data_IF_805469665689
#
_entry.id   IF_805469665689
#
_cell.length_a   1.000
_cell.length_b   1.000
_cell.length_c   1.000
_cell.angle_alpha   90.00
_cell.angle_beta   90.00
_cell.angle_gamma   90.00
#
_symmetry.space_group_name_H-M   'P 1'
#
loop_
_entity.id
_entity.type
_entity.pdbx_description
1 polymer ?
#
# COMPACT_ATOMS: atom_id res chain seq x y z
N UNK A 1 -21.54 -4.42 -1.41
CA UNK A 1 -21.59 -5.26 -2.57
C UNK A 1 -20.74 -6.78 -2.13
N UNK A 2 -21.54 -7.11 -1.95
CA UNK A 2 -22.02 -8.98 -1.97
C UNK A 2 -21.10 -9.83 -2.80
N UNK A 3 -19.78 -10.66 -2.74
CA UNK A 3 -19.16 -11.33 -2.85
C UNK A 3 -19.49 -11.91 -4.65
N UNK A 4 -20.46 -11.58 -4.73
CA UNK A 4 -21.78 -12.31 -6.55
C UNK A 4 -21.10 -11.74 -7.69
N UNK A 5 -20.14 -11.11 -7.44
CA UNK A 5 -19.46 -10.52 -8.90
C UNK A 5 -18.20 -11.00 -8.82
N UNK A 6 -17.63 -11.70 -8.36
CA UNK A 6 -16.08 -12.67 -8.57
C UNK A 6 -16.65 -13.68 -8.70
N UNK A 7 -15.46 -14.29 -9.72
CA UNK A 7 -15.56 -16.05 -9.84
C UNK A 7 -14.53 -16.48 -8.73
N UNK A 8 -14.76 -17.48 -8.45
CA UNK A 8 -14.16 -18.67 -7.34
C UNK A 8 -12.98 -18.27 -7.31
N UNK A 9 -12.43 -18.23 -8.68
CA UNK A 9 -10.99 -18.18 -9.37
C UNK A 9 -10.49 -16.83 -8.65
N UNK A 10 -11.39 -15.65 -8.87
CA UNK A 10 -11.04 -14.32 -8.69
C UNK A 10 -10.64 -14.17 -6.78
N UNK A 11 -11.26 -14.59 -6.47
CA UNK A 11 -11.38 -14.65 -4.99
C UNK A 11 -9.99 -15.38 -4.27
N UNK A 12 -10.07 -16.69 -4.59
CA UNK A 12 -8.33 -17.04 -4.54
C UNK A 12 -7.31 -16.60 -4.61
N UNK A 13 -7.50 -15.81 -6.15
CA UNK A 13 -6.35 -15.05 -6.34
C UNK A 13 -6.53 -13.56 -5.77
N UNK A 14 -7.31 -13.03 -5.61
CA UNK A 14 -7.41 -11.94 -3.45
C UNK A 14 -6.21 -12.58 -2.60
N UNK A 15 -7.38 -13.56 -1.94
CA UNK A 15 -6.31 -14.22 -1.52
C UNK A 15 -5.01 -14.83 -1.21
N UNK A 16 -4.43 -15.33 -2.44
CA UNK A 16 -3.31 -15.59 -2.84
C UNK A 16 -1.96 -13.95 -2.65
N UNK A 17 -2.64 -13.12 -3.35
CA UNK A 17 -2.42 -11.75 -3.14
C UNK A 17 -1.84 -11.30 -1.86
N UNK A 18 -2.91 -11.17 -1.34
CA UNK A 18 -2.99 -11.24 0.31
C UNK A 18 -1.67 -11.54 1.34
N UNK A 19 -1.73 -12.96 1.04
CA UNK A 19 -0.80 -13.98 1.25
C UNK A 19 0.63 -13.63 0.96
N UNK A 20 0.84 -13.15 -0.24
CA UNK A 20 1.94 -12.73 -0.88
C UNK A 20 2.93 -11.39 -0.26
N UNK A 21 1.82 -11.02 -0.15
CA UNK A 21 2.40 -9.75 0.90
C UNK A 21 2.62 -10.14 2.66
N UNK A 22 1.42 -10.69 3.28
CA UNK A 22 2.08 -11.12 4.51
C UNK A 22 3.38 -12.05 4.96
N UNK A 23 3.40 -12.85 3.62
CA UNK A 23 4.71 -13.70 3.68
C UNK A 23 5.94 -13.10 3.31
N UNK A 24 5.63 -12.43 2.60
CA UNK A 24 7.24 -11.46 1.92
C UNK A 24 7.76 -10.49 3.22
N UNK A 25 6.77 -10.05 3.85
CA UNK A 25 7.23 -8.96 4.72
C UNK A 25 7.02 -9.96 6.07
N UNK A 26 6.60 -10.86 6.04
CA UNK A 26 7.14 -11.54 7.42
C UNK A 26 8.35 -11.64 7.38
N UNK A 27 8.88 -12.39 6.15
CA UNK A 27 10.37 -12.74 5.69
C UNK A 27 11.34 -11.40 5.63
N UNK A 28 10.96 -10.18 4.92
CA UNK A 28 11.76 -9.12 4.95
C UNK A 28 12.32 -8.73 6.77
N UNK A 29 11.16 -8.74 7.89
CA UNK A 29 11.12 -9.06 8.89
C UNK A 29 12.18 -9.75 9.78
N UNK A 30 12.49 -10.44 8.99
CA UNK A 30 13.26 -11.75 8.91
C UNK A 30 14.41 -11.77 8.83
N UNK A 31 14.73 -11.03 7.60
CA UNK A 31 16.34 -10.43 6.81
C UNK A 31 16.79 -8.89 7.54
N UNK A 32 15.84 -8.38 7.83
CA UNK A 32 16.25 -7.29 8.52
C UNK A 32 16.76 -7.85 9.71
N UNK A 33 16.31 -8.56 10.72
CA UNK A 33 16.93 -8.96 11.66
C UNK A 33 18.38 -9.38 12.01
N UNK A 34 18.17 -10.05 10.50
CA UNK A 34 19.62 -10.64 10.02
C UNK A 34 20.61 -9.55 9.66
N UNK A 35 20.33 -8.27 9.70
CA UNK A 35 21.30 -7.34 9.40
C UNK A 35 21.36 -7.30 7.44
N UNK A 36 20.55 -7.75 6.41
CA UNK A 36 20.43 -7.97 5.33
C UNK A 36 19.56 -6.97 4.61
N UNK A 37 19.06 -6.14 5.33
CA UNK A 37 18.15 -5.34 5.04
C UNK A 37 18.54 -4.10 5.43
N UNK A 38 19.54 -2.78 5.24
CA UNK A 38 19.71 -1.81 5.71
C UNK A 38 18.92 -0.41 6.09
N UNK A 39 18.91 0.52 6.64
CA UNK A 39 18.08 1.97 6.57
C UNK A 39 17.28 1.02 7.63
N UNK A 40 15.97 1.94 7.20
CA UNK A 40 14.85 1.24 8.14
C UNK A 40 13.78 0.61 6.87
N UNK A 41 13.24 -0.16 7.81
CA UNK A 41 12.17 -1.32 7.18
C UNK A 41 10.39 -1.16 7.46
N UNK A 42 9.72 -0.80 7.37
CA UNK A 42 8.59 -0.17 7.08
C UNK A 42 7.38 -1.58 7.01
N UNK A 43 6.95 -2.35 7.62
CA UNK A 43 6.51 -3.45 7.45
C UNK A 43 4.77 -3.12 6.97
N UNK A 44 3.87 -3.23 6.03
CA UNK A 44 2.70 -3.61 6.07
C UNK A 44 1.18 -4.78 6.32
N UNK A 45 2.44 -5.41 7.35
CA UNK A 45 1.47 -6.46 7.66
C UNK A 45 0.32 -6.01 8.62
N UNK A 46 -0.95 -6.27 8.65
CA UNK A 46 -2.40 -6.44 8.44
C UNK A 46 -2.93 -5.43 7.70
N UNK A 47 -2.42 -4.59 6.78
CA UNK A 47 -2.87 -3.71 5.65
C UNK A 47 -3.74 -4.39 4.48
N UNK A 48 -3.19 -5.44 4.38
CA UNK A 48 -3.28 -6.27 3.32
C UNK A 48 -4.65 -5.67 2.30
N UNK A 49 -5.62 -5.76 3.28
CA UNK A 49 -6.88 -5.80 2.34
C UNK A 49 -7.02 -4.28 1.96
N UNK A 50 -6.29 -3.20 2.18
CA UNK A 50 -6.31 -1.87 1.11
C UNK A 50 -5.90 -2.23 0.22
N UNK A 51 -4.66 -2.85 -0.02
CA UNK A 51 -3.41 -2.66 -0.97
C UNK A 51 -4.35 -3.66 -1.98
N UNK A 52 -4.67 -4.69 -1.99
CA UNK A 52 -5.34 -5.75 -2.56
C UNK A 52 -6.74 -5.53 -3.14
N UNK A 53 -7.35 -5.05 -2.38
CA UNK A 53 -8.88 -4.65 -2.72
C UNK A 53 -8.75 -2.91 -3.62
N UNK A 54 -7.66 -2.21 -3.11
CA UNK A 54 -7.73 -1.07 -4.21
C UNK A 54 -6.88 -1.33 -5.59
N UNK A 55 -6.48 -2.10 -5.47
CA UNK A 55 -5.59 -3.04 -7.04
C UNK A 55 -6.62 -3.40 -7.69
N UNK A 56 -7.54 -4.50 -7.24
CA UNK A 56 -8.41 -5.18 -7.67
C UNK A 56 -9.58 -4.67 -8.31
N UNK A 57 -9.98 -2.88 -7.76
CA UNK A 57 -10.62 -1.80 -8.25
C UNK A 57 -10.24 -1.09 -8.97
N UNK A 58 -8.87 -1.50 -9.64
CA UNK A 58 -8.28 -0.69 -10.34
C UNK A 58 -8.13 -1.14 -12.12
N UNK A 59 -8.00 -0.03 -12.77
CA UNK A 59 -7.71 -0.57 -14.18
C UNK A 59 -6.10 -0.16 -14.74
N UNK A 60 -5.86 -0.87 -15.60
CA UNK A 60 -4.78 -0.63 -16.54
C UNK A 60 -4.21 0.88 -17.01
N UNK A 61 -3.32 1.40 -16.33
CA UNK A 61 -2.81 2.90 -16.44
C UNK A 61 -3.61 3.66 -15.55
N UNK A 62 -4.14 3.00 -14.72
CA UNK A 62 -3.98 3.59 -12.91
C UNK A 62 -3.26 3.95 -12.49
N UNK A 63 -2.70 4.94 -11.61
CA UNK A 63 -1.30 4.79 -11.05
C UNK A 63 -1.41 4.83 -9.70
N UNK A 64 -0.86 4.52 -8.92
CA UNK A 64 -0.33 4.17 -7.14
C UNK A 64 0.99 4.88 -6.99
N UNK A 65 0.52 6.02 -5.73
CA UNK A 65 1.49 6.39 -5.46
C UNK A 65 1.35 6.53 -3.55
N UNK A 66 2.38 6.56 -2.81
CA UNK A 66 2.42 6.13 -1.33
C UNK A 66 3.56 6.72 -1.03
N UNK A 67 3.75 6.86 0.68
CA UNK A 67 4.93 6.71 1.09
C UNK A 67 5.88 5.51 1.37
N UNK A 68 6.97 5.21 2.48
CA UNK A 68 7.50 4.09 2.71
C UNK A 68 6.80 2.97 2.87
N UNK A 69 5.56 2.84 3.54
CA UNK A 69 4.95 1.66 3.30
C UNK A 69 5.03 1.22 2.40
N UNK A 70 5.63 0.60 1.00
CA UNK A 70 5.22 0.39 0.19
C UNK A 70 5.26 -0.97 -1.17
N UNK A 71 5.77 -1.77 -0.02
CA UNK A 71 6.19 -3.05 -0.49
C UNK A 71 5.12 -3.79 -0.59
N UNK A 72 3.94 -4.03 0.56
CA UNK A 72 3.03 -4.56 -0.48
C UNK A 72 1.50 -4.37 -1.22
N UNK A 73 1.95 -2.76 -1.35
CA UNK A 73 1.17 -2.06 -2.80
C UNK A 73 1.61 -2.35 -4.07
N UNK A 74 3.03 -2.58 -3.76
CA UNK A 74 3.70 -3.10 -5.32
C UNK A 74 3.73 -4.20 -5.71
N UNK A 75 3.59 -5.25 -4.41
CA UNK A 75 3.03 -6.59 -4.37
C UNK A 75 1.92 -6.39 -5.33
N UNK A 76 1.08 -6.13 -4.30
CA UNK A 76 -0.64 -5.80 -5.48
C UNK A 76 -0.77 -5.41 -6.42
N UNK A 77 0.02 -4.57 -7.15
CA UNK A 77 0.11 -3.98 -8.03
C UNK A 77 1.51 -4.97 -9.21
N UNK A 78 1.20 -6.70 -8.72
CA UNK A 78 1.56 -7.57 -9.84
C UNK A 78 3.50 -7.49 -10.10
N UNK A 79 4.28 -6.79 -8.87
CA UNK A 79 5.64 -6.62 -8.84
C UNK A 79 5.95 -8.22 -8.68
N UNK A 80 6.98 -8.50 -9.64
CA UNK A 80 7.71 -9.68 -9.44
C UNK A 80 8.44 -9.25 -7.99
N UNK A 81 8.19 -10.66 -7.27
CA UNK A 81 8.85 -10.41 -5.46
C UNK A 81 10.10 -11.04 -5.27
N UNK A 82 10.84 -11.41 -6.85
CA UNK A 82 12.27 -11.09 -6.93
C UNK A 82 13.36 -9.49 -6.07
N UNK A 83 12.66 -8.97 -7.57
CA UNK A 83 12.85 -7.30 -7.86
C UNK A 83 12.76 -6.95 -6.56
N UNK A 84 11.33 -6.74 -6.11
CA UNK A 84 11.25 -6.31 -4.73
C UNK A 84 12.07 -6.69 -3.23
N UNK A 85 12.78 -7.89 -3.27
CA UNK A 85 12.87 -8.50 -1.66
C UNK A 85 14.82 -8.02 -2.72
N UNK A 86 15.03 -8.04 -3.81
CA UNK A 86 16.40 -7.67 -4.33
C UNK A 86 16.65 -5.85 -3.62
N UNK A 87 15.79 -4.82 -4.24
CA UNK A 87 15.71 -3.87 -3.74
C UNK A 87 15.82 -3.73 -2.19
N UNK A 88 15.10 -4.27 -0.94
CA UNK A 88 15.22 -4.23 0.24
C UNK A 88 16.61 -4.93 0.77
N UNK A 89 17.05 -5.95 0.25
CA UNK A 89 18.47 -6.38 0.31
C UNK A 89 19.59 -5.36 -0.11
N UNK A 90 19.29 -4.80 -0.95
CA UNK A 90 20.41 -3.41 -1.65
C UNK A 90 20.87 -4.11 -2.97
N UNK A 91 20.27 -4.65 -3.52
CA UNK A 91 21.14 -5.73 -4.50
C UNK A 91 20.84 -5.17 -5.91
N UNK A 92 22.08 -5.18 -6.96
CA UNK A 92 21.26 -4.33 -8.21
C UNK A 92 20.52 -4.70 -9.20
N UNK A 93 19.83 -5.73 -8.61
CA UNK A 93 18.75 -6.71 -9.50
C UNK A 93 17.17 -5.74 -8.92
N UNK A 94 17.73 -5.39 -7.84
CA UNK A 94 16.13 -4.47 -7.40
C UNK A 94 15.70 -3.44 -8.20
N UNK A 95 14.44 -3.08 -8.40
CA UNK A 95 13.40 -1.99 -9.29
C UNK A 95 14.31 -0.57 -8.97
N UNK A 96 15.20 -0.65 -8.00
CA UNK A 96 16.00 1.18 -8.33
C UNK A 96 17.77 0.43 -8.23
N UNK A 97 18.06 -0.44 -8.35
CA UNK A 97 19.41 -0.67 -8.35
C UNK A 97 20.01 -1.15 -6.60
N UNK A 98 19.01 -0.82 -5.67
CA UNK A 98 19.72 -1.23 -4.47
C UNK A 98 19.61 0.07 -4.35
N UNK A 99 19.17 1.15 -4.57
CA UNK A 99 19.58 2.49 -3.77
C UNK A 99 18.45 2.94 -3.49
N UNK A 100 17.33 2.67 -3.47
CA UNK A 100 16.07 2.69 -2.86
C UNK A 100 15.97 2.09 -1.45
N UNK A 101 16.19 1.05 -1.49
CA UNK A 101 16.21 0.01 -0.45
C UNK A 101 14.47 -0.17 -0.15
N UNK A 102 14.47 -0.22 1.01
CA UNK A 102 13.10 -0.40 2.04
C UNK A 102 11.93 0.43 1.55
N UNK A 103 12.84 1.79 1.82
CA UNK A 103 11.67 2.95 1.34
C UNK A 103 11.14 3.67 0.42
N UNK A 104 11.96 3.21 -0.89
CA UNK A 104 11.97 3.87 -2.08
C UNK A 104 11.82 3.21 -3.49
N UNK A 105 10.96 2.11 -3.10
CA UNK A 105 10.30 1.55 -4.31
C UNK A 105 9.33 1.85 -5.29
N UNK A 106 9.51 1.77 -6.88
CA UNK A 106 9.08 2.59 -8.22
C UNK A 106 9.25 1.98 -9.15
N UNK A 107 8.14 1.53 -9.47
CA UNK A 107 7.96 1.13 -11.25
C UNK A 107 6.81 2.06 -12.09
N UNK A 108 7.47 2.42 -13.21
CA UNK A 108 6.97 3.48 -14.10
C UNK A 108 6.32 2.47 -15.26
N UNK A 109 6.70 1.40 -15.31
CA UNK A 109 6.16 1.00 -16.47
C UNK A 109 4.50 0.29 -15.77
N UNK A 110 4.48 -0.29 -14.54
CA UNK A 110 3.39 -0.56 -13.34
C UNK A 110 2.68 0.65 -13.15
N UNK A 111 2.88 2.16 -13.52
CA UNK A 111 2.80 3.24 -13.16
C UNK A 111 2.68 3.43 -11.16
N UNK A 112 3.32 2.20 -10.88
CA UNK A 112 3.90 3.02 -9.28
C UNK A 112 4.89 3.54 -8.67
N UNK A 113 4.36 4.25 -8.12
CA UNK A 113 5.46 5.72 -7.50
C UNK A 113 5.11 5.52 -6.33
N UNK A 114 5.76 4.55 -5.75
CA UNK A 114 5.98 4.43 -4.10
C UNK A 114 7.65 5.08 -3.40
N UNK A 115 7.17 5.04 -1.85
CA UNK A 115 8.35 5.18 -1.38
C UNK A 115 8.89 6.54 -1.10
N UNK A 116 8.06 7.25 -0.83
CA UNK A 116 8.20 8.73 -0.18
C UNK A 116 8.84 8.83 1.02
N UNK A 117 9.82 8.92 1.14
CA UNK A 117 10.20 9.52 3.07
C UNK A 117 9.90 10.56 3.61
N UNK A 118 9.58 11.41 2.42
CA UNK A 118 9.25 12.76 3.42
C UNK A 118 7.73 12.85 3.65
N UNK A 119 7.33 12.64 4.96
CA UNK A 119 6.25 12.32 5.39
C UNK A 119 5.02 13.53 4.88
N UNK A 120 4.29 12.86 3.80
CA UNK A 120 3.22 13.61 3.38
C UNK A 120 3.53 14.16 1.87
N UNK A 121 4.98 13.56 1.41
CA UNK A 121 5.27 14.38 0.23
C UNK A 121 4.44 14.56 -1.37
N UNK A 122 4.24 12.66 -0.90
CA UNK A 122 3.74 11.89 -2.42
C UNK A 122 2.26 12.40 -2.43
N UNK A 123 1.63 13.12 -1.88
CA UNK A 123 -0.01 13.92 -1.64
C UNK A 123 0.17 14.63 -2.90
N UNK A 124 1.12 15.34 -3.26
CA UNK A 124 1.38 17.09 -4.24
C UNK A 124 1.61 15.80 -5.60
N UNK A 125 2.39 15.28 -5.27
CA UNK A 125 3.05 14.62 -6.22
C UNK A 125 1.98 13.66 -6.98
N UNK A 126 1.19 12.65 -6.42
CA UNK A 126 -0.30 12.25 -6.70
C UNK A 126 -0.90 12.99 -7.14
N UNK A 127 -1.40 14.23 -6.55
CA UNK A 127 -2.43 15.26 -7.35
C UNK A 127 -1.64 15.84 -8.61
N UNK A 128 -0.14 16.04 -8.94
CA UNK A 128 0.23 16.36 -10.01
C UNK A 128 0.42 15.11 -10.99
N UNK A 129 0.40 14.00 -10.65
CA UNK A 129 0.29 12.82 -12.08
C UNK A 129 -1.36 12.94 -12.21
N UNK A 130 -2.45 12.95 -11.46
CA UNK A 130 -4.09 13.11 -11.61
C UNK A 130 -3.96 14.68 -12.30
N UNK A 131 -3.22 15.75 -11.92
CA UNK A 131 -3.76 16.91 -12.91
C UNK A 131 -2.85 16.56 -14.35
N UNK A 132 -1.35 15.92 -14.87
CA UNK A 132 -0.85 14.71 -15.63
C UNK A 132 -2.06 14.33 -17.03
N UNK A 133 -2.58 13.38 -16.15
CA UNK A 133 -4.01 12.34 -16.42
C UNK A 133 -5.13 13.60 -17.31
N UNK A 134 -5.54 14.20 -16.42
CA UNK A 134 -6.70 15.35 -17.18
C UNK A 134 -6.23 16.25 -17.99
N UNK A 135 -4.96 16.57 -17.82
CA UNK A 135 -4.65 17.37 -19.22
C UNK A 135 -4.04 16.68 -20.62
N UNK A 136 -4.10 15.41 -20.30
CA UNK A 136 -3.65 14.45 -21.08
C UNK A 136 -4.85 14.09 -22.25
N UNK A 137 -6.04 14.21 -21.55
CA UNK A 137 -7.11 13.76 -21.73
C UNK A 137 -7.29 12.05 -21.24
N UNK A 138 -6.68 11.55 -20.60
CA UNK A 138 -6.73 10.21 -19.89
C UNK A 138 -7.63 10.20 -19.16
N UNK A 139 -8.37 9.13 -18.69
CA UNK A 139 -9.47 8.31 -18.41
C UNK A 139 -9.05 7.38 -17.15
N UNK A 140 -7.82 7.88 -16.85
CA UNK A 140 -6.90 6.76 -15.85
C UNK A 140 -7.39 7.73 -14.28
N UNK A 141 -7.89 7.43 -13.27
CA UNK A 141 -7.03 7.35 -11.75
C UNK A 141 -5.61 7.33 -11.40
N UNK A 142 -5.66 8.57 -10.22
CA UNK A 142 -4.65 7.68 -9.20
C UNK A 142 -4.72 7.98 -7.54
N UNK A 143 -4.25 6.63 -7.31
CA UNK A 143 -4.58 6.63 -6.09
C UNK A 143 -3.68 7.29 -5.85
N UNK A 144 -3.79 7.83 -4.54
CA UNK A 144 -2.91 8.60 -3.16
C UNK A 144 -3.05 8.44 -2.48
N UNK A 145 -1.86 7.44 -1.65
CA UNK A 145 -1.85 6.84 -0.66
C UNK A 145 -1.36 7.41 0.43
N UNK A 146 -1.71 7.73 2.19
CA UNK A 146 -1.11 8.43 3.05
C UNK A 146 -1.21 7.68 4.20
N UNK A 147 -0.87 7.96 5.23
CA UNK A 147 -1.14 7.54 7.04
C UNK A 147 -1.74 8.47 7.67
N UNK A 148 -2.16 8.45 8.67
CA UNK A 148 -3.01 8.94 9.77
C UNK A 148 -2.05 10.37 9.98
N UNK A 149 -1.02 10.18 10.13
CA UNK A 149 0.15 10.83 10.89
C UNK A 149 0.32 11.84 9.39
N UNK A 150 0.26 11.48 8.40
CA UNK A 150 0.43 12.53 6.94
C UNK A 150 -0.54 13.46 6.69
N UNK A 151 -1.85 13.01 7.33
CA UNK A 151 -3.03 14.11 7.02
C UNK A 151 -3.23 15.17 7.54
N UNK A 152 -2.01 15.52 8.66
CA UNK A 152 -2.15 16.49 8.94
C UNK A 152 -0.71 17.64 8.60
N UNK A 153 -0.06 17.59 7.61
CA UNK A 153 0.67 18.08 6.99
C UNK A 153 0.01 18.94 5.85
N UNK A 154 0.57 20.16 6.04
CA UNK A 154 0.07 21.64 5.29
C UNK A 154 -0.14 21.24 3.60
N UNK A 155 1.29 20.78 3.13
CA UNK A 155 1.22 20.18 1.48
C UNK A 155 -0.31 19.40 0.90
N UNK A 156 -0.69 18.32 1.97
CA UNK A 156 -2.33 17.64 2.04
C UNK A 156 -3.24 18.70 1.42
N UNK A 157 -3.32 19.60 2.33
CA UNK A 157 -4.48 20.71 2.36
C UNK A 157 -4.48 21.23 1.07
N UNK A 158 -3.36 21.60 1.14
CA UNK A 158 -2.73 22.25 -0.42
C UNK A 158 -3.24 21.96 -1.29
N UNK A 159 -2.82 20.09 -1.77
CA UNK A 159 -3.64 18.96 -3.10
C UNK A 159 -4.89 19.60 -2.75
N UNK A 160 -5.41 19.22 -1.41
CA UNK A 160 -7.12 19.22 -1.92
C UNK A 160 -7.33 20.31 -2.36
N UNK A 161 -7.00 21.74 -2.17
CA UNK A 161 -7.56 23.01 -2.42
C UNK A 161 -7.16 22.95 -4.51
N UNK A 162 -6.32 22.86 -4.61
CA UNK A 162 -5.88 22.57 -6.02
C UNK A 162 -6.82 21.04 -6.57
N UNK A 163 -6.60 20.48 -6.19
CA UNK A 163 -7.56 19.24 -7.12
C UNK A 163 -9.06 18.95 -6.98
N UNK A 164 -9.66 20.13 -6.08
CA UNK A 164 -10.79 20.64 -5.91
C UNK A 164 -11.21 21.35 -7.19
N UNK A 165 -10.57 22.51 -7.11
CA UNK A 165 -10.53 23.70 -8.10
C UNK A 165 -10.42 23.11 -9.88
N UNK A 166 -9.53 22.47 -9.33
CA UNK A 166 -9.43 21.43 -11.04
C UNK A 166 -10.26 20.15 -11.44
N UNK A 167 -10.96 19.71 -10.49
CA UNK A 167 -11.93 18.48 -10.54
C UNK A 167 -10.55 17.16 -11.08
N UNK A 168 -9.69 17.03 -10.17
CA UNK A 168 -9.14 16.42 -10.62
C UNK A 168 -9.36 14.78 -10.15
N UNK A 169 -8.81 13.77 -11.00
CA UNK A 169 -9.10 12.23 -11.33
C UNK A 169 -8.04 11.57 -10.26
N UNK A 170 -8.31 11.84 -9.08
CA UNK A 170 -7.57 11.54 -7.86
C UNK A 170 -8.34 10.89 -6.65
N UNK A 171 -8.10 9.84 -5.93
CA UNK A 171 -8.50 8.97 -5.03
C UNK A 171 -7.38 9.33 -4.03
N UNK A 172 -8.08 9.91 -2.66
CA UNK A 172 -6.99 10.27 -1.68
C UNK A 172 -7.62 8.93 -0.86
N UNK A 173 -6.38 8.55 -0.28
CA UNK A 173 -6.19 7.20 0.22
C UNK A 173 -6.17 7.12 2.00
N UNK A 174 -6.21 7.46 2.94
CA UNK A 174 -5.64 7.95 4.13
C UNK A 174 -5.25 6.21 4.83
N UNK A 175 -4.93 5.95 5.13
CA UNK A 175 -4.65 4.54 5.93
C UNK A 175 -4.37 4.55 7.27
N UNK A 176 -5.57 4.53 7.53
CA UNK A 176 -5.58 4.99 8.93
C UNK A 176 -5.22 4.10 9.74
N UNK A 177 -3.86 3.26 10.38
CA UNK A 177 -3.49 2.49 10.82
C UNK A 177 -3.37 3.03 12.79
N UNK A 178 -4.26 3.84 13.08
CA UNK A 178 -4.39 4.58 14.39
C UNK A 178 -3.32 4.94 14.91
N UNK A 179 -2.08 5.19 14.55
CA UNK A 179 -1.01 5.34 15.04
C UNK A 179 0.51 5.84 13.93
N UNK A 180 0.66 7.42 14.14
CA UNK A 180 1.51 7.89 13.60
C UNK A 180 3.19 7.99 14.51
N UNK A 181 3.77 6.67 14.30
CA UNK A 181 4.72 6.27 15.20
C UNK A 181 4.10 6.27 16.68
N UNK A 182 4.66 6.57 17.48
CA UNK A 182 3.78 6.76 18.54
C UNK A 182 2.69 7.45 19.34
N UNK A 183 2.40 8.27 18.22
CA UNK A 183 1.46 9.40 18.70
C UNK A 183 -0.20 8.64 18.14
N UNK A 184 -1.29 8.65 18.74
CA UNK A 184 -2.41 8.07 18.19
C UNK A 184 -3.25 9.17 17.69
N UNK A 185 -4.01 8.93 16.83
CA UNK A 185 -4.96 9.81 16.13
C UNK A 185 -5.61 10.92 17.31
N UNK A 186 -6.28 10.00 18.08
CA UNK A 186 -6.74 10.89 19.41
C UNK A 186 -6.10 11.89 20.28
N UNK A 187 -4.62 11.94 19.98
CA UNK A 187 -3.84 12.90 20.56
C UNK A 187 -3.47 13.91 18.89
N UNK A 188 -3.12 13.66 18.05
CA UNK A 188 -2.80 14.31 16.63
C UNK A 188 -4.04 15.15 16.30
N UNK A 189 -5.02 14.74 16.01
CA UNK A 189 -6.31 16.11 15.58
C UNK A 189 -7.76 15.85 16.40
N UNK A 190 -8.21 16.87 16.49
CA UNK A 190 -9.41 16.89 17.18
C UNK A 190 -10.61 16.48 16.13
N UNK A 191 -10.33 16.67 14.88
CA UNK A 191 -11.66 15.84 13.86
C UNK A 191 -10.72 14.40 13.15
N UNK A 192 -11.24 13.26 14.46
CA UNK A 192 -10.57 11.92 14.44
C UNK A 192 -11.39 11.05 13.22
N UNK A 193 -12.19 11.76 12.88
CA UNK A 193 -13.37 10.84 11.81
C UNK A 193 -11.92 11.87 10.12
N UNK A 194 -10.98 11.09 10.31
CA UNK A 194 -10.28 11.72 8.75
C UNK A 194 -11.02 11.64 7.23
N UNK A 195 -12.08 11.05 7.37
CA UNK A 195 -12.33 11.23 6.11
C UNK A 195 -13.65 12.56 5.88
N UNK A 196 -13.35 13.28 6.96
CA UNK A 196 -14.23 14.58 6.81
C UNK A 196 -13.31 15.25 6.41
N UNK A 197 -11.70 15.81 6.20
CA UNK A 197 -10.82 16.06 6.13
C UNK A 197 -10.70 16.97 4.80
N UNK A 198 -11.44 16.41 3.86
CA UNK A 198 -12.03 17.32 2.40
C UNK A 198 -13.13 18.36 2.46
N UNK A 199 -14.10 18.24 3.50
CA UNK A 199 -15.58 18.71 3.64
C UNK A 199 -15.19 20.35 3.09
N UNK A 200 -13.97 21.22 3.84
CA UNK A 200 -13.54 22.46 3.37
C UNK A 200 -13.35 22.58 2.01
N UNK A 201 -13.06 21.62 1.32
CA UNK A 201 -12.52 22.14 -0.23
C UNK A 201 -13.85 21.73 -0.95
N UNK A 202 -14.84 20.95 -0.40
CA UNK A 202 -16.05 20.38 -1.08
C UNK A 202 -15.97 18.62 -1.91
N UNK A 203 -14.42 18.03 -1.01
CA UNK A 203 -14.01 16.60 -1.26
C UNK A 203 -14.88 15.93 -0.97
N UNK A 204 -16.00 14.68 -1.13
CA UNK A 204 -16.52 13.96 -0.16
C UNK A 204 -15.74 12.43 -0.03
N UNK A 205 -16.28 12.40 1.20
CA UNK A 205 -15.25 11.46 2.16
C UNK A 205 -16.08 10.56 2.15
N UNK A 206 -15.22 9.22 2.62
CA UNK A 206 -16.77 7.87 2.82
C UNK A 206 -15.22 7.63 4.19
N UNK A 207 -15.67 7.04 5.09
CA UNK A 207 -14.80 5.19 5.99
C UNK A 207 -15.03 4.76 5.60
N UNK A 208 -13.75 3.08 5.60
CA UNK A 208 -14.19 1.84 5.18
C UNK A 208 -13.27 1.34 5.87
N UNK A 209 -14.08 -0.13 6.26
CA UNK A 209 -13.19 -0.92 7.29
C UNK A 209 -12.49 -1.46 6.09
N UNK A 210 -10.95 -0.93 6.73
CA UNK A 210 -10.02 -1.39 5.92
C UNK A 210 -9.41 -2.62 5.97
N UNK A 211 -9.88 -3.91 7.03
CA UNK A 211 -9.87 -4.73 7.15
C UNK A 211 -10.42 -5.72 6.45
N UNK A 212 -11.86 -5.29 5.63
CA UNK A 212 -12.50 -6.07 4.88
C UNK A 212 -12.09 -5.80 3.55
N UNK A 213 -11.62 -7.35 2.87
CA UNK A 213 -11.45 -7.02 1.13
C UNK A 213 -12.31 -6.55 0.21
N UNK A 214 -14.06 -7.15 0.63
CA UNK A 214 -15.39 -6.40 -0.19
C UNK A 214 -15.48 -4.96 0.29
N UNK A 215 -15.45 -4.52 1.17
CA UNK A 215 -15.44 -2.89 1.99
C UNK A 215 -14.43 -2.48 1.27
N UNK A 216 -13.16 -2.37 1.05
CA UNK A 216 -12.05 -1.72 0.24
C UNK A 216 -12.55 -1.78 -1.29
N UNK A 217 -12.68 -2.74 -1.80
CA UNK A 217 -12.96 -2.94 -3.05
C UNK A 217 -14.00 -2.35 -3.54
N UNK A 218 -15.15 -2.46 -2.81
CA UNK A 218 -16.43 -1.31 -2.82
C UNK A 218 -16.32 0.07 -2.92
N UNK A 219 -15.94 0.26 -2.20
CA UNK A 219 -15.28 1.86 -2.14
C UNK A 219 -14.04 2.49 -2.61
N UNK A 220 -13.48 1.72 -3.44
CA UNK A 220 -12.52 2.21 -3.87
C UNK A 220 -13.35 2.12 -5.60
N UNK A 221 -13.99 0.88 -6.06
CA UNK A 221 -14.56 1.26 -7.18
C UNK A 221 -15.46 2.16 -7.24
N UNK A 222 -16.37 2.74 -6.08
CA UNK A 222 -17.29 3.70 -6.10
C UNK A 222 -16.48 4.92 -6.72
N UNK A 223 -15.54 4.83 -5.81
CA UNK A 223 -14.28 6.29 -5.62
C UNK A 223 -13.63 6.55 -6.87
N UNK A 224 -13.06 5.57 -7.93
CA UNK A 224 -12.77 5.45 -9.02
C UNK A 224 -13.36 5.64 -10.08
N UNK A 225 -14.71 5.38 -10.14
CA UNK A 225 -16.08 5.55 -11.45
C UNK A 225 -16.31 6.95 -10.99
N UNK A 226 -16.49 7.58 -9.58
CA UNK A 226 -16.70 9.16 -8.87
C UNK A 226 -15.47 9.85 -9.65
N UNK A 227 -14.94 9.65 -9.38
CA UNK A 227 -13.18 10.32 -10.19
C UNK A 227 -13.42 10.60 -11.83
N UNK A 228 -13.40 9.31 -12.38
CA UNK A 228 -13.02 9.19 -13.65
C UNK A 228 -14.39 9.92 -14.45
N UNK A 229 -15.52 9.83 -13.51
CA UNK A 229 -16.92 10.43 -14.13
C UNK A 229 -16.49 12.40 -14.32
N UNK A 230 -15.44 12.31 -13.40
CA UNK A 230 -15.18 14.22 -14.03
C UNK A 230 -15.89 14.94 -12.54
N UNK A 231 -16.45 14.31 -11.55
CA UNK A 231 -16.84 14.76 -10.65
C UNK A 231 -15.69 15.20 -9.41
N UNK A 232 -14.29 15.27 -9.62
CA UNK A 232 -13.49 15.69 -9.16
C UNK A 232 -13.11 14.49 -7.98
N UNK A 233 -12.02 15.14 -6.79
CA UNK A 233 -11.04 14.27 -6.47
C UNK A 233 -12.61 13.35 -5.46
N UNK A 234 -11.86 12.04 -4.43
CA UNK A 234 -12.68 11.90 -3.68
C UNK A 234 -11.90 11.22 -2.15
N UNK A 235 -12.06 11.25 -1.37
CA UNK A 235 -11.46 10.92 0.13
C UNK A 235 -11.92 9.82 0.82
N UNK A 236 -11.30 8.48 0.63
CA UNK A 236 -11.29 7.05 1.72
C UNK A 236 -10.14 7.35 2.66
N UNK A 237 -11.15 7.04 4.08
CA UNK A 237 -9.96 6.64 5.15
C UNK A 237 -10.56 5.32 5.35
N UNK A 238 -9.39 4.21 5.16
CA UNK A 238 -9.26 3.13 5.28
C UNK A 238 -9.12 2.66 6.55
N UNK A 239 -9.61 2.69 7.58
CA UNK A 239 -9.91 2.15 9.16
C UNK A 239 -8.78 0.95 9.12
N UNK A 240 -7.65 0.76 9.38
CA UNK A 240 -6.90 -0.29 9.16
C UNK A 240 -5.82 -0.84 10.58
N UNK A 241 -5.22 -1.75 10.99
CA UNK A 241 -4.09 -1.76 11.71
C UNK A 241 -3.14 -2.23 10.83
N UNK A 242 -1.71 -1.86 12.24
CA UNK A 242 -0.26 -2.48 11.51
C UNK A 242 0.00 -3.03 12.77
N UNK A 243 0.18 -4.28 12.62
CA UNK A 243 0.52 -5.70 13.63
C UNK A 243 2.33 -5.28 13.69
N UNK A 244 3.30 -4.51 13.90
CA UNK A 244 4.16 -4.44 14.03
C UNK A 244 4.51 -3.06 14.40
N UNK A 245 5.89 -2.23 14.85
CA UNK A 245 6.03 -1.46 15.22
C UNK A 245 6.40 -0.36 14.11
N UNK A 246 6.52 0.73 14.24
CA UNK A 246 6.56 1.97 13.14
C UNK A 246 7.18 1.49 11.71
N UNK A 247 8.75 0.72 12.27
CA UNK A 247 9.95 0.41 11.88
C UNK A 247 9.90 -0.92 12.06
N UNK A 248 10.57 -2.02 11.70
CA UNK A 248 11.69 -2.86 12.45
C UNK A 248 11.88 -2.75 13.15
N UNK A 249 12.73 -1.01 13.52
CA UNK A 249 13.77 -0.99 14.65
C UNK A 249 12.68 -0.42 15.98
N UNK A 250 10.61 -0.49 15.91
CA UNK A 250 10.22 0.31 16.91
C UNK A 250 9.87 -0.77 17.91
N UNK A 251 10.39 -0.63 19.05
CA UNK A 251 9.62 -1.63 19.81
C UNK A 251 7.81 -1.85 20.14
N UNK A 252 7.29 -0.52 19.95
CA UNK A 252 5.86 -0.07 19.75
C UNK A 252 5.37 -0.49 21.39
N UNK A 253 6.20 0.58 22.24
CA UNK A 253 5.75 0.30 23.46
C UNK A 253 4.73 1.59 23.84
N UNK A 254 4.02 1.63 22.88
CA UNK A 254 3.10 2.94 22.88
C UNK A 254 1.76 2.76 22.53
N UNK A 255 1.70 1.51 22.68
CA UNK A 255 -0.06 0.90 22.36
C UNK A 255 -0.07 -0.75 23.31
N UNK A 256 -1.10 -1.33 23.89
CA UNK A 256 -1.62 -2.34 24.50
C UNK A 256 -1.30 -3.75 23.49
N UNK A 257 -1.27 -4.90 24.17
CA UNK A 257 -0.78 -6.04 23.20
C UNK A 257 -2.33 -6.28 23.71
N UNK A 258 -2.80 -6.58 24.02
CA UNK A 258 -4.32 -6.89 23.70
C UNK A 258 -4.86 -6.38 22.89
N UNK A 259 -5.11 -4.74 22.83
CA UNK A 259 -5.56 -4.06 21.39
C UNK A 259 -4.97 -4.89 20.29
N UNK A 260 -3.55 -5.19 19.93
CA UNK A 260 -2.93 -5.71 18.67
C UNK A 260 -3.54 -7.19 18.67
N UNK A 261 -3.04 -7.53 19.72
CA UNK A 261 -4.05 -9.22 19.59
C UNK A 261 -5.61 -9.47 19.75
N UNK A 262 -6.11 -8.55 19.68
CA UNK A 262 -7.71 -9.11 19.48
C UNK A 262 -7.80 -8.26 18.17
N UNK A 263 -7.10 -7.29 17.29
CA UNK A 263 -6.92 -7.10 16.09
C UNK A 263 -6.57 -8.26 14.85
N UNK A 264 -5.59 -9.10 15.43
CA UNK A 264 -5.15 -9.84 14.83
C UNK A 264 -5.89 -11.58 14.71
N UNK A 265 -6.76 -11.76 16.31
CA UNK A 265 -7.57 -12.54 16.37
C UNK A 265 -8.91 -12.54 15.51
N UNK A 266 -9.58 -11.29 15.70
CA UNK A 266 -10.60 -10.66 15.47
C UNK A 266 -10.60 -10.07 14.02
N UNK A 267 -10.22 -9.40 13.60
CA UNK A 267 -10.05 -8.33 12.17
C UNK A 267 -8.82 -8.95 11.18
N UNK A 268 -8.52 -9.93 11.37
CA UNK A 268 -7.76 -10.07 10.15
C UNK A 268 -7.71 -10.29 9.07
N UNK A 269 -7.10 -9.44 7.73
CA UNK A 269 -7.96 -9.67 7.26
C UNK A 269 -7.87 -11.10 6.12
N UNK A 270 -6.90 -11.96 6.50
CA UNK A 270 -6.59 -12.71 5.79
C UNK A 270 -7.51 -13.94 6.01
N UNK A 271 -7.76 -13.90 7.25
CA UNK A 271 -8.64 -14.83 7.92
C UNK A 271 -9.93 -14.59 7.54
N UNK A 272 -10.57 -13.39 7.70
CA UNK A 272 -11.56 -13.01 7.50
C UNK A 272 -12.29 -13.13 5.88
N UNK A 273 -10.96 -13.02 4.61
CA UNK A 273 -11.58 -13.60 3.39
C UNK A 273 -11.29 -15.56 3.04
N UNK A 274 -10.50 -15.87 4.21
CA UNK A 274 -10.46 -17.55 4.58
C UNK A 274 -11.58 -18.00 4.69
N UNK A 275 -12.34 -17.56 5.55
CA UNK A 275 -13.39 -17.87 6.15
C UNK A 275 -14.64 -17.60 5.42
N UNK A 276 -14.86 -16.65 4.66
CA UNK A 276 -15.49 -16.29 3.78
C UNK A 276 -15.46 -17.18 2.44
N UNK A 277 -14.05 -17.34 2.10
CA UNK A 277 -13.87 -18.87 1.24
C UNK A 277 -14.40 -19.96 1.44
N UNK A 278 -14.40 -20.31 3.12
CA UNK A 278 -14.90 -21.67 3.51
C UNK A 278 -15.94 -21.74 3.78
N UNK A 279 -16.69 -20.92 4.07
CA UNK A 279 -18.24 -20.67 4.19
C UNK A 279 -18.86 -20.70 3.00
N UNK A 280 -18.68 -20.04 1.94
CA UNK A 280 -19.14 -20.28 0.55
C UNK A 280 -18.22 -21.51 -0.40
N UNK A 281 -17.60 -22.76 0.37
CA UNK A 281 -17.21 -23.40 -0.32
C UNK A 281 -16.64 -23.37 -1.69
N UNK A 282 -15.81 -22.51 -1.69
CA UNK A 282 -14.83 -21.43 -2.78
C UNK A 282 -13.61 -22.32 -2.64
N UNK A 283 -12.77 -22.76 -1.37
CA UNK A 283 -12.33 -23.52 -0.82
C UNK A 283 -12.27 -24.58 0.20
N UNK A 284 -11.30 -25.30 0.55
CA UNK A 284 -11.32 -26.50 1.58
C UNK A 284 -10.17 -25.84 2.26
N UNK A 285 -10.24 -26.01 3.87
CA UNK A 285 -9.43 -25.62 4.52
C UNK A 285 -7.76 -26.36 4.42
N UNK A 286 -7.58 -27.40 3.64
CA UNK A 286 -6.86 -27.87 3.18
C UNK A 286 -6.38 -27.26 1.38
N UNK A 287 -6.85 -26.69 1.04
CA UNK A 287 -6.50 -26.26 0.12
C UNK A 287 -6.16 -24.77 -0.13
N UNK A 288 -6.43 -24.39 1.09
CA UNK A 288 -5.74 -22.89 1.60
C UNK A 288 -4.52 -22.68 2.44
N UNK A 289 -4.27 -24.26 3.44
CA UNK A 289 -2.78 -24.76 3.22
C UNK A 289 -2.09 -24.81 2.35
N UNK A 290 -2.72 -25.61 1.58
CA UNK A 290 -1.59 -25.80 0.15
C UNK A 290 -1.47 -24.47 -0.49
N UNK A 291 -2.22 -23.69 -0.37
CA UNK A 291 -1.64 -22.08 -1.06
C UNK A 291 -0.59 -21.21 -0.47
N UNK A 292 -0.84 -21.67 0.65
CA UNK A 292 -0.22 -20.91 2.15
C UNK A 292 1.28 -21.41 1.88
N UNK A 293 1.37 -22.72 1.89
CA UNK A 293 2.97 -23.06 1.57
C UNK A 293 3.11 -22.91 0.20
N UNK A 294 2.92 -22.70 -0.93
CA UNK A 294 2.77 -22.68 -2.45
C UNK A 294 3.39 -21.14 -2.12
N UNK A 295 2.88 -19.77 -1.57
CA UNK A 295 3.28 -18.74 -1.58
C UNK A 295 4.65 -18.49 -0.49
N UNK A 296 4.80 -19.52 0.77
CA UNK A 296 6.15 -19.31 1.30
C UNK A 296 7.16 -20.02 0.47
N UNK A 297 6.88 -20.86 -0.45
CA UNK A 297 8.05 -21.25 -1.14
C UNK A 297 8.36 -20.82 -2.28
N UNK A 298 7.71 -19.37 -3.11
CA UNK A 298 7.77 -18.17 -3.82
C UNK A 298 8.58 -17.17 -2.69
N UNK A 299 8.06 -16.77 -2.12
CA UNK A 299 8.65 -15.73 -0.90
C UNK A 299 10.25 -16.31 -0.60
N UNK A 300 10.68 -17.58 -0.43
CA UNK A 300 11.95 -18.37 -0.05
C UNK A 300 12.46 -18.14 -1.42
N UNK A 301 12.05 -18.25 -2.84
CA UNK A 301 13.13 -18.49 -3.84
C UNK A 301 13.12 -16.76 -3.88
N UNK A 302 12.13 -15.66 -3.73
CA UNK A 302 12.41 -14.58 -4.03
C UNK A 302 13.88 -14.21 -2.83
N UNK A 303 13.83 -14.75 -1.48
CA UNK A 303 15.14 -14.87 -0.45
C UNK A 303 16.14 -15.16 -1.46
N UNK A 304 16.17 -16.35 -2.03
CA UNK A 304 17.32 -17.24 -2.58
C UNK A 304 17.90 -15.83 -4.22
N UNK A 305 16.39 -15.66 -4.34
CA UNK A 305 17.29 -14.66 -5.50
C UNK A 305 18.39 -13.76 -5.48
N UNK A 306 17.71 -12.75 -4.25
CA UNK A 306 17.97 -12.02 -3.74
C UNK A 306 19.46 -11.77 -2.94
N UNK A 307 19.48 -13.00 -2.31
CA UNK A 307 20.68 -13.40 -1.82
C UNK A 307 21.80 -13.76 -2.72
N UNK A 308 21.72 -14.49 -3.94
CA UNK A 308 22.81 -14.73 -4.86
C UNK A 308 22.98 -13.47 -5.65
N UNK A 309 21.96 -12.63 -5.53
CA UNK A 309 21.79 -11.14 -6.59
C UNK A 309 23.20 -10.50 -6.51
N UNK A 310 24.27 -10.08 -7.11
CA UNK A 310 24.92 -9.13 -6.85
C UNK A 310 24.71 -8.00 -6.21
N UNK A 311 25.93 -7.55 -5.43
CA UNK A 311 26.13 -5.90 -4.77
C UNK A 311 26.35 -4.83 -6.06
N UNK A 312 25.65 -4.15 -6.04
CA UNK A 312 25.72 -2.81 -7.06
C UNK A 312 27.38 -2.73 -7.11
N UNK A 313 28.01 -2.11 -8.26
CA UNK A 313 29.21 -1.98 -8.23
C UNK A 313 29.38 -0.23 -7.67
N UNK A 314 30.45 0.26 -6.73
CA UNK A 314 30.27 1.22 -6.29
C UNK A 314 30.44 2.34 -7.21
N UNK A 315 30.59 2.38 -8.36
CA UNK A 315 30.35 3.42 -9.38
C UNK A 315 28.84 3.60 -9.72
N UNK A 316 28.15 3.27 -9.17
CA UNK A 316 26.52 3.11 -8.89
C UNK A 316 26.24 4.65 -8.01
N UNK A 317 26.95 4.65 -7.16
CA UNK A 317 27.07 5.65 -6.27
C UNK A 317 27.11 7.00 -7.31
N UNK A 318 27.28 7.49 -8.28
CA UNK A 318 27.79 8.43 -9.31
C UNK A 318 26.67 8.51 -10.81
N UNK A 319 26.09 7.46 -10.46
CA UNK A 319 25.07 7.39 -11.84
C UNK A 319 23.45 7.50 -10.98
N UNK A 320 22.91 8.41 -12.19
CA UNK A 320 21.58 8.37 -12.09
C UNK A 320 21.04 9.97 -11.27
N UNK A 321 21.92 10.52 -11.41
CA UNK A 321 22.08 11.99 -10.14
C UNK A 321 21.33 13.23 -11.21
N UNK A 322 22.00 12.53 -12.30
CA UNK A 322 21.66 13.99 -13.74
C UNK A 322 21.30 13.18 -14.61
N UNK A 323 20.46 13.69 -16.21
CA UNK A 323 20.22 12.87 -16.90
C UNK A 323 21.89 13.80 -17.73
N UNK A 324 22.23 12.89 -18.16
CA UNK A 324 23.07 13.49 -19.36
C UNK A 324 22.51 13.83 -20.69
N UNK A 325 22.84 14.88 -20.83
CA UNK A 325 22.41 15.82 -22.15
C UNK A 325 24.14 16.15 -22.77
N UNK A 326 23.56 15.32 -23.98
CA UNK A 326 24.40 14.95 -25.63
C UNK A 326 24.13 16.54 -25.79
#
# INVERSE_FOLDING_TARGET
MKAENFTKEQIIGFYRKMLLIRRFEEKAGQLYGMGLIGGFCHLSIGQEAVAVGTQAASKLGDAFITSYRDHGLMLACDSDPNVVMAELTGKETGCSKGKGGSMHVFDVEKKFFGGHGIVGAQVPIGTGIAFANKYKKKDNVVFTYFGDGAANQGQVYESFNMASLWELPVVYIIENNEYAMGTSVQRSTLVTELYKRGESFGIPGKQVDGMDFFSVYEATSEAAEHTRSGKGPILLEMKTYRYRGHSMSDPATYRLKEEVEDMKQNHDPISTLKKYMTDNKMASEEECKVIDKEIRDLVKKSEDFAKNSKEPSVDELYTDVYKFVS
#
